data_IF_567945037818
#
_entry.id   IF_567945037818
#
_cell.length_a   1.000
_cell.length_b   1.000
_cell.length_c   1.000
_cell.angle_alpha   90.00
_cell.angle_beta   90.00
_cell.angle_gamma   90.00
#
_symmetry.space_group_name_H-M   'P 1'
#
loop_
_entity.id
_entity.type
_entity.pdbx_description
1 polymer ?
#
# COMPACT_ATOMS: atom_id res chain seq x y z
N UNK A 1 37.34 -47.73 -6.91
CA UNK A 1 38.83 -47.21 -6.36
C UNK A 1 38.40 -45.82 -6.20
N UNK A 2 38.57 -45.65 -4.90
CA UNK A 2 39.88 -45.01 -4.14
C UNK A 2 39.33 -43.71 -3.80
N UNK A 3 38.55 -43.04 -2.96
CA UNK A 3 39.63 -42.32 -1.58
C UNK A 3 40.51 -41.33 -1.83
N UNK A 4 40.57 -40.43 -1.09
CA UNK A 4 41.00 -39.50 -0.67
C UNK A 4 40.21 -38.55 0.36
N UNK A 5 40.11 -38.63 1.18
CA UNK A 5 40.86 -38.53 2.90
C UNK A 5 40.45 -37.50 3.81
N UNK A 6 39.89 -37.49 4.60
CA UNK A 6 39.50 -36.18 5.97
C UNK A 6 40.63 -36.43 7.03
N UNK A 7 40.58 -34.95 8.20
CA UNK A 7 41.56 -35.16 9.38
C UNK A 7 42.22 -34.05 9.40
N UNK A 8 42.85 -33.21 9.86
CA UNK A 8 41.78 -32.73 11.39
C UNK A 8 42.24 -31.65 12.21
N UNK A 9 41.83 -30.87 12.86
CA UNK A 9 42.05 -30.21 14.14
C UNK A 9 42.06 -28.71 13.59
N UNK A 10 41.94 -27.90 14.84
CA UNK A 10 42.24 -27.17 16.05
C UNK A 10 40.96 -26.68 16.64
N UNK A 11 40.20 -26.90 17.97
CA UNK A 11 39.46 -26.24 18.51
C UNK A 11 40.31 -25.20 19.83
N UNK A 12 39.88 -24.29 20.50
CA UNK A 12 39.44 -23.74 21.52
C UNK A 12 41.08 -23.61 22.51
N UNK A 13 41.15 -21.89 22.76
CA UNK A 13 41.64 -21.68 23.95
C UNK A 13 40.65 -20.37 24.67
N UNK A 14 39.89 -20.56 25.60
CA UNK A 14 39.24 -20.08 26.62
C UNK A 14 40.39 -19.77 28.23
N UNK A 15 40.20 -18.72 28.89
CA UNK A 15 40.65 -18.27 29.78
C UNK A 15 39.95 -17.35 30.62
N UNK A 16 38.64 -18.26 31.55
CA UNK A 16 38.24 -17.27 32.15
C UNK A 16 38.91 -17.77 33.83
N UNK A 17 38.76 -16.94 34.72
CA UNK A 17 39.77 -16.82 35.61
C UNK A 17 38.92 -16.78 37.38
N UNK A 18 38.63 -17.89 37.86
CA UNK A 18 38.33 -18.05 39.28
C UNK A 18 37.62 -17.66 40.22
N UNK A 19 36.95 -17.74 41.10
CA UNK A 19 36.97 -19.18 42.03
C UNK A 19 36.21 -19.03 43.27
N UNK A 20 35.58 -20.16 43.99
CA UNK A 20 35.29 -20.21 45.36
C UNK A 20 34.37 -19.66 46.04
N UNK A 21 33.28 -20.05 46.84
CA UNK A 21 33.60 -20.89 48.06
C UNK A 21 32.36 -21.77 48.10
N UNK A 22 32.43 -23.05 48.73
CA UNK A 22 31.88 -23.98 49.39
C UNK A 22 30.41 -24.10 49.80
N UNK A 23 30.25 -25.51 50.48
CA UNK A 23 29.49 -27.02 50.61
C UNK A 23 28.90 -26.37 51.97
N UNK A 24 27.68 -26.91 52.46
CA UNK A 24 27.88 -27.56 53.59
C UNK A 24 26.18 -28.25 53.47
N UNK A 25 26.40 -29.93 53.56
CA UNK A 25 24.92 -30.65 53.54
C UNK A 25 24.69 -30.82 55.00
N UNK A 26 23.60 -31.42 55.36
CA UNK A 26 23.04 -32.20 56.22
C UNK A 26 21.56 -32.60 56.03
N UNK A 27 21.14 -33.88 55.75
CA UNK A 27 20.56 -35.08 56.40
C UNK A 27 19.15 -34.75 57.16
N UNK A 28 17.81 -34.85 56.53
CA UNK A 28 17.00 -35.79 56.83
C UNK A 28 15.90 -35.53 58.48
N UNK A 29 14.59 -35.37 58.31
CA UNK A 29 14.06 -36.61 58.27
C UNK A 29 12.52 -36.23 58.39
N UNK A 30 11.50 -36.93 57.57
CA UNK A 30 10.13 -37.34 57.44
C UNK A 30 9.04 -36.21 57.40
N UNK A 31 7.94 -36.67 56.88
CA UNK A 31 6.35 -36.88 56.74
C UNK A 31 5.14 -35.78 56.96
N UNK A 32 4.61 -35.61 55.92
CA UNK A 32 2.90 -35.71 55.48
C UNK A 32 2.85 -35.38 53.91
N UNK A 33 1.81 -35.84 53.58
CA UNK A 33 1.47 -36.47 52.61
C UNK A 33 0.43 -34.90 51.83
N UNK A 34 0.51 -34.59 50.35
CA UNK A 34 -0.39 -34.22 49.48
C UNK A 34 0.15 -34.22 48.28
N UNK A 35 -0.62 -34.79 47.81
CA UNK A 35 -0.21 -35.40 46.06
C UNK A 35 -1.22 -34.38 45.49
N UNK A 36 -0.87 -33.10 44.76
CA UNK A 36 -1.16 -32.96 43.31
C UNK A 36 -0.60 -32.69 42.13
N UNK A 37 -0.84 -33.72 41.41
CA UNK A 37 -0.13 -33.72 40.35
C UNK A 37 0.09 -32.86 39.45
N UNK A 38 1.22 -32.08 39.36
CA UNK A 38 1.47 -31.15 38.17
C UNK A 38 2.41 -32.01 37.27
N UNK A 39 1.22 -32.12 36.43
CA UNK A 39 1.59 -32.64 34.75
C UNK A 39 2.43 -31.92 34.41
N UNK A 40 3.94 -31.75 33.91
CA UNK A 40 4.74 -30.97 33.02
C UNK A 40 4.22 -31.41 31.49
N UNK A 41 3.12 -30.72 31.34
CA UNK A 41 2.67 -30.29 29.55
C UNK A 41 3.53 -29.68 29.41
N UNK A 42 4.57 -30.23 27.96
CA UNK A 42 4.87 -29.36 27.06
C UNK A 42 4.16 -28.75 26.45
N UNK A 43 3.88 -27.47 26.36
CA UNK A 43 2.97 -26.65 25.97
C UNK A 43 3.56 -26.70 24.10
N UNK A 44 3.10 -27.67 23.63
CA UNK A 44 3.40 -27.66 22.16
C UNK A 44 2.23 -26.50 21.71
N UNK A 45 2.93 -25.56 20.54
CA UNK A 45 2.37 -24.56 20.18
C UNK A 45 1.84 -25.37 18.58
N UNK A 46 0.16 -25.59 19.10
CA UNK A 46 -0.36 -25.91 18.13
C UNK A 46 -0.40 -24.54 17.35
N UNK A 47 -0.31 -24.67 16.29
CA UNK A 47 -0.27 -24.08 14.90
C UNK A 47 -1.57 -23.53 14.83
N UNK A 48 -2.64 -22.31 15.03
CA UNK A 48 -3.97 -22.50 14.80
C UNK A 48 -4.48 -23.04 13.40
N UNK A 49 -5.54 -23.92 14.14
CA UNK A 49 -6.25 -24.73 12.35
C UNK A 49 -7.40 -23.28 12.31
N UNK A 50 -7.74 -22.75 13.14
CA UNK A 50 -8.61 -21.85 12.49
C UNK A 50 -8.15 -20.19 12.31
N UNK A 51 -9.27 -19.81 11.64
CA UNK A 51 -8.99 -18.43 11.21
C UNK A 51 -9.35 -17.50 12.45
N UNK A 52 -8.31 -16.19 12.13
CA UNK A 52 -8.28 -15.32 13.24
C UNK A 52 -9.91 -14.35 12.85
N UNK A 53 -10.67 -14.61 12.47
CA UNK A 53 -11.92 -13.99 11.85
C UNK A 53 -11.96 -12.43 12.64
N UNK A 54 -12.09 -12.74 14.05
CA UNK A 54 -12.61 -11.41 14.88
C UNK A 54 -11.19 -10.40 14.87
N UNK A 55 -9.85 -10.75 14.79
CA UNK A 55 -8.73 -9.79 14.78
C UNK A 55 -8.72 -9.33 13.42
N UNK A 56 -8.83 -10.27 11.83
CA UNK A 56 -9.48 -9.18 10.53
C UNK A 56 -10.50 -8.39 10.81
N UNK A 57 -11.52 -8.93 11.62
CA UNK A 57 -12.39 -8.21 11.46
C UNK A 57 -12.02 -6.72 12.50
N UNK A 58 -11.49 -6.48 13.38
CA UNK A 58 -10.96 -5.48 14.34
C UNK A 58 -9.49 -4.60 13.09
N UNK A 59 -9.07 -5.24 12.39
CA UNK A 59 -8.10 -4.81 11.71
C UNK A 59 -8.72 -3.74 10.44
N UNK A 60 -9.61 -4.04 9.96
CA UNK A 60 -9.96 -2.86 8.65
C UNK A 60 -11.55 -2.45 9.33
N UNK A 61 -11.74 -2.57 10.44
CA UNK A 61 -12.91 -1.54 10.46
C UNK A 61 -13.10 0.02 11.04
N UNK A 62 -11.60 0.11 11.52
CA UNK A 62 -11.53 1.41 11.53
C UNK A 62 -11.52 2.79 9.86
N UNK A 63 -10.89 0.96 8.78
CA UNK A 63 -10.72 2.37 7.51
C UNK A 63 -11.86 2.25 6.73
N UNK A 64 -12.84 1.28 7.21
CA UNK A 64 -14.66 1.84 6.92
C UNK A 64 -15.11 3.00 7.20
N UNK A 65 -14.31 3.67 8.24
CA UNK A 65 -14.77 5.23 9.04
C UNK A 65 -13.81 6.17 8.13
N UNK A 66 -14.99 6.92 7.31
CA UNK A 66 -14.78 8.97 7.61
C UNK A 66 -13.47 9.29 8.41
N UNK A 67 -12.31 9.37 7.35
CA UNK A 67 -11.30 9.49 7.61
C UNK A 67 -11.13 11.05 8.04
N UNK A 68 -10.43 11.39 9.51
CA UNK A 68 -10.23 12.87 9.74
C UNK A 68 -8.54 13.04 9.76
N UNK A 69 -8.53 14.37 9.52
CA UNK A 69 -7.16 14.83 9.33
C UNK A 69 -6.34 14.69 10.72
N UNK A 70 -5.21 14.52 10.23
CA UNK A 70 -4.25 14.16 11.26
C UNK A 70 -3.01 15.11 10.44
N UNK A 71 -2.56 15.91 11.37
CA UNK A 71 -1.35 16.66 10.84
C UNK A 71 0.37 15.89 10.74
N UNK A 72 0.91 15.61 9.17
CA UNK A 72 1.33 14.54 8.91
C UNK A 72 2.80 14.83 9.60
N UNK A 73 2.87 16.26 10.38
CA UNK A 73 4.14 16.83 10.80
C UNK A 73 4.08 18.15 11.15
N UNK A 74 5.04 19.17 11.86
CA UNK A 74 5.11 20.36 12.29
C UNK A 74 4.44 20.84 11.61
N UNK A 75 3.57 21.91 11.86
CA UNK A 75 3.18 23.32 10.76
C UNK A 75 4.22 23.99 10.73
N UNK A 76 4.41 24.96 10.05
CA UNK A 76 5.06 25.61 9.71
C UNK A 76 4.97 27.18 8.60
N UNK A 77 5.43 28.36 8.88
CA UNK A 77 5.17 29.25 7.70
C UNK A 77 5.27 28.64 6.23
N UNK A 78 4.47 29.00 5.45
CA UNK A 78 4.47 28.67 4.34
C UNK A 78 4.45 30.07 3.12
N UNK A 79 4.57 31.00 3.90
CA UNK A 79 4.71 32.04 2.70
C UNK A 79 5.79 32.42 2.15
N UNK A 80 7.14 31.64 1.95
CA UNK A 80 8.31 31.98 1.65
C UNK A 80 7.89 31.15 0.24
N UNK A 81 7.10 29.49 0.01
CA UNK A 81 6.67 29.43 -1.00
C UNK A 81 5.83 30.11 -2.31
N UNK A 82 4.75 31.36 -1.99
CA UNK A 82 4.59 31.93 -2.54
C UNK A 82 4.75 32.37 -3.88
N UNK A 83 4.22 32.33 -5.05
CA UNK A 83 4.42 32.78 -7.00
C UNK A 83 5.73 31.85 -7.03
N UNK A 84 6.36 30.66 -6.37
CA UNK A 84 7.27 29.09 -6.67
C UNK A 84 6.59 29.20 -8.21
N UNK A 85 7.06 28.20 -8.45
CA UNK A 85 6.70 27.19 -9.72
C UNK A 85 6.85 25.69 -9.40
N UNK A 86 5.75 25.37 -8.83
CA UNK A 86 5.02 23.63 -8.87
C UNK A 86 5.62 23.46 -10.37
N UNK A 87 5.82 22.44 -11.27
CA UNK A 87 6.12 21.82 -12.47
C UNK A 87 5.90 20.36 -12.28
N UNK A 88 4.71 19.70 -13.00
CA UNK A 88 4.46 18.50 -12.75
C UNK A 88 4.24 17.76 -14.21
N UNK A 89 5.29 16.65 -13.87
CA UNK A 89 4.92 15.39 -15.36
C UNK A 89 4.37 13.95 -14.58
N UNK A 90 3.24 13.96 -15.48
CA UNK A 90 2.58 12.55 -14.51
C UNK A 90 3.08 11.53 -15.52
N UNK A 91 2.48 10.53 -14.80
CA UNK A 91 2.94 8.98 -16.02
C UNK A 91 2.52 9.25 -17.35
N UNK A 92 1.11 9.57 -17.68
CA UNK A 92 0.43 10.16 -18.54
C UNK A 92 -0.71 10.36 -18.26
N UNK A 93 -0.78 11.64 -19.27
CA UNK A 93 -2.37 12.43 -19.40
C UNK A 93 -3.62 11.41 -19.73
N UNK A 94 -3.46 10.11 -19.89
CA UNK A 94 -4.46 9.49 -20.42
C UNK A 94 -5.13 8.39 -19.25
N UNK A 95 -4.64 8.64 -18.06
CA UNK A 95 -4.95 7.83 -17.28
C UNK A 95 -5.46 8.44 -15.94
N UNK A 96 -7.06 8.96 -15.66
CA UNK A 96 -8.22 9.48 -15.64
C UNK A 96 -7.84 9.86 -13.92
N UNK A 97 -7.08 8.80 -12.80
CA UNK A 97 -6.75 9.13 -11.70
C UNK A 97 -5.54 10.18 -11.88
N UNK A 98 -4.49 10.15 -12.45
CA UNK A 98 -3.60 11.05 -12.64
C UNK A 98 -3.67 12.72 -12.79
N UNK A 99 -4.95 12.63 -13.84
CA UNK A 99 -5.84 13.94 -14.44
C UNK A 99 -6.54 14.75 -13.31
N UNK A 100 -7.43 13.56 -12.37
CA UNK A 100 -7.82 14.09 -11.33
C UNK A 100 -6.96 14.64 -10.35
N UNK A 101 -5.99 14.08 -9.91
CA UNK A 101 -5.27 14.49 -9.05
C UNK A 101 -4.24 16.02 -9.05
N UNK A 102 -3.95 15.81 -10.77
CA UNK A 102 -3.25 16.74 -11.65
C UNK A 102 -4.05 18.39 -11.44
N UNK A 103 -5.65 18.47 -11.48
CA UNK A 103 -6.63 19.06 -11.46
C UNK A 103 -6.68 19.71 -9.56
N UNK A 104 -6.56 18.67 -9.02
CA UNK A 104 -6.66 18.75 -7.64
C UNK A 104 -5.24 20.04 -7.63
N UNK A 105 -4.43 19.44 -7.88
CA UNK A 105 -2.63 20.04 -7.54
C UNK A 105 -2.86 21.37 -8.12
N UNK A 106 -3.35 21.84 -9.02
CA UNK A 106 -3.59 23.36 -9.45
C UNK A 106 -4.45 23.64 -8.77
N UNK A 107 -5.64 23.54 -8.02
CA UNK A 107 -7.03 24.27 -7.73
C UNK A 107 -5.90 24.32 -5.98
N UNK A 108 -5.51 23.03 -5.29
CA UNK A 108 -4.13 23.44 -4.09
C UNK A 108 -3.57 24.10 -4.43
N UNK A 109 -2.48 24.49 -5.69
CA UNK A 109 -1.31 25.56 -5.70
C UNK A 109 -2.04 27.07 -6.16
N UNK A 110 -3.54 27.38 -7.05
CA UNK A 110 -4.20 28.52 -6.52
C UNK A 110 -4.37 29.01 -5.09
N UNK A 111 -4.97 28.20 -4.16
CA UNK A 111 -5.15 28.54 -2.94
C UNK A 111 -4.52 28.95 -2.11
N UNK A 112 -3.08 28.54 -2.57
CA UNK A 112 -2.14 28.59 -1.51
C UNK A 112 -1.01 29.83 -2.11
N UNK A 113 -1.20 30.43 -3.52
CA UNK A 113 -0.87 31.61 -4.28
C UNK A 113 0.89 31.16 -4.97
N UNK A 114 0.90 29.37 -5.13
CA UNK A 114 2.02 28.87 -6.03
C UNK A 114 1.48 28.84 -7.14
N UNK A 115 2.24 29.01 -8.46
CA UNK A 115 2.29 28.90 -9.69
C UNK A 115 2.33 27.37 -10.15
N UNK A 116 1.70 26.69 -10.55
CA UNK A 116 1.47 25.18 -10.77
C UNK A 116 1.57 25.31 -12.40
N UNK A 117 2.53 24.31 -12.64
CA UNK A 117 2.46 23.74 -14.17
C UNK A 117 2.32 22.31 -14.57
N UNK A 118 0.78 22.09 -15.46
CA UNK A 118 1.35 20.56 -15.94
C UNK A 118 1.76 20.42 -17.23
N UNK A 119 2.56 19.05 -17.41
CA UNK A 119 2.89 18.33 -18.64
C UNK A 119 2.22 17.61 -19.40
N UNK A 120 1.29 17.83 -20.14
CA UNK A 120 0.85 16.85 -20.90
C UNK A 120 2.01 15.83 -21.21
N UNK A 121 1.60 14.07 -21.27
CA UNK A 121 2.11 13.50 -22.18
C UNK A 121 1.69 12.37 -22.52
N UNK A 122 1.98 11.14 -23.17
CA UNK A 122 1.79 10.35 -23.43
C UNK A 122 2.17 8.73 -22.97
N UNK A 123 2.62 8.93 -21.86
CA UNK A 123 3.83 7.90 -21.06
C UNK A 123 4.83 6.95 -21.86
N UNK A 124 5.69 8.05 -22.80
CA UNK A 124 6.85 8.09 -23.43
C UNK A 124 8.26 8.75 -22.68
N UNK A 125 9.52 7.54 -22.68
CA UNK A 125 10.53 8.26 -21.91
C UNK A 125 11.16 9.19 -22.87
N UNK A 126 11.04 9.47 -24.11
CA UNK A 126 11.38 10.90 -24.96
C UNK A 126 11.16 12.23 -24.35
N UNK A 127 9.43 11.84 -23.66
CA UNK A 127 8.67 12.90 -23.78
C UNK A 127 9.02 13.45 -22.24
N UNK A 128 8.84 12.24 -21.27
CA UNK A 128 9.48 12.51 -20.00
C UNK A 128 10.60 13.25 -19.93
N UNK A 129 11.80 12.58 -20.57
CA UNK A 129 12.99 13.57 -21.00
C UNK A 129 12.86 14.95 -21.52
N UNK A 130 11.77 15.31 -22.15
CA UNK A 130 11.61 16.61 -22.76
C UNK A 130 10.78 17.36 -21.83
N UNK A 131 9.97 16.81 -21.24
CA UNK A 131 9.38 17.78 -19.60
C UNK A 131 10.27 17.72 -18.66
N UNK A 132 11.51 17.24 -18.08
CA UNK A 132 12.13 17.50 -17.24
C UNK A 132 13.19 18.82 -17.85
N UNK A 133 13.11 18.84 -19.31
CA UNK A 133 14.14 20.34 -19.95
C UNK A 133 13.59 20.73 -20.27
N UNK A 134 11.94 21.08 -19.84
CA UNK A 134 11.46 22.23 -20.16
C UNK A 134 10.93 23.09 -18.67
N UNK A 135 10.86 21.87 -17.46
CA UNK A 135 10.66 22.56 -16.27
C UNK A 135 12.16 23.22 -15.59
N UNK A 136 13.56 22.76 -16.02
CA UNK A 136 14.69 23.61 -16.18
C UNK A 136 14.42 24.60 -16.76
N UNK A 137 14.50 24.84 -17.72
CA UNK A 137 14.22 26.32 -18.99
C UNK A 137 13.06 27.07 -18.34
N UNK A 138 11.74 26.48 -17.85
CA UNK A 138 10.91 27.31 -17.04
C UNK A 138 11.14 28.03 -15.72
N UNK A 139 12.42 27.52 -15.31
CA UNK A 139 13.06 27.70 -13.67
C UNK A 139 12.05 27.02 -12.73
N UNK A 140 11.64 25.56 -12.88
CA UNK A 140 10.56 25.29 -11.97
C UNK A 140 11.27 25.42 -10.37
N UNK A 141 10.71 25.80 -9.17
CA UNK A 141 11.06 25.58 -8.11
C UNK A 141 11.35 24.65 -7.42
N UNK A 142 10.33 23.29 -8.22
CA UNK A 142 9.85 22.20 -8.06
C UNK A 142 9.31 20.89 -9.07
N UNK A 143 9.68 20.42 -9.26
CA UNK A 143 9.52 19.23 -10.02
C UNK A 143 8.65 18.02 -9.77
N UNK A 144 7.45 17.67 -10.08
CA UNK A 144 6.99 16.56 -9.76
C UNK A 144 6.75 15.69 -10.56
N UNK A 145 7.12 14.33 -9.91
CA UNK A 145 6.92 13.24 -11.39
C UNK A 145 5.94 12.10 -10.36
N UNK A 146 4.43 12.24 -11.20
CA UNK A 146 3.06 11.56 -10.73
C UNK A 146 2.37 10.50 -11.11
N UNK A 147 3.22 9.42 -10.69
CA UNK A 147 2.52 7.82 -10.63
C UNK A 147 3.45 7.29 -11.59
N UNK A 148 4.32 7.94 -12.54
CA UNK A 148 5.52 7.67 -12.88
C UNK A 148 5.90 8.84 -14.13
N UNK A 149 7.18 8.96 -14.32
CA UNK A 149 7.95 7.68 -14.86
C UNK A 149 8.47 7.40 -13.50
N UNK A 150 9.33 6.28 -13.34
CA UNK A 150 10.46 5.91 -11.90
C UNK A 150 11.52 7.10 -12.12
N UNK A 151 11.90 7.47 -11.40
CA UNK A 151 12.91 8.17 -11.23
C UNK A 151 14.58 7.98 -11.69
N UNK A 152 14.69 6.34 -11.26
CA UNK A 152 15.42 5.45 -12.29
C UNK A 152 16.10 5.19 -13.65
N UNK A 153 15.02 5.53 -14.32
CA UNK A 153 15.07 5.64 -15.77
C UNK A 153 15.57 7.74 -15.85
N UNK A 154 15.66 8.54 -15.08
CA UNK A 154 16.00 9.65 -15.50
C UNK A 154 17.01 10.37 -14.89
N UNK A 155 18.01 9.12 -14.35
CA UNK A 155 18.72 10.09 -13.39
C UNK A 155 19.90 11.24 -14.01
N UNK A 156 19.65 11.20 -15.23
CA UNK A 156 21.17 12.09 -15.68
C UNK A 156 20.37 13.42 -15.59
N UNK A 157 18.55 12.99 -16.52
CA UNK A 157 17.62 14.58 -16.48
C UNK A 157 18.08 15.02 -15.06
N UNK A 158 17.12 14.37 -13.85
CA UNK A 158 17.25 14.75 -12.57
C UNK A 158 18.88 15.17 -12.23
N UNK A 159 19.57 14.64 -12.27
CA UNK A 159 20.93 15.38 -12.25
C UNK A 159 21.28 16.69 -12.91
N UNK A 160 20.87 17.12 -13.50
CA UNK A 160 20.74 18.36 -14.18
C UNK A 160 19.69 19.41 -13.28
N UNK A 161 18.58 18.87 -13.60
CA UNK A 161 17.49 19.63 -12.69
C UNK A 161 17.93 20.29 -11.35
N UNK A 162 18.26 19.51 -10.80
CA UNK A 162 18.84 19.64 -9.20
C UNK A 162 20.35 20.49 -9.50
N UNK A 163 21.18 20.39 -10.29
CA UNK A 163 22.26 21.12 -10.25
C UNK A 163 21.92 22.88 -10.88
N UNK A 164 20.27 22.81 -12.00
CA UNK A 164 19.86 24.00 -11.91
C UNK A 164 18.92 24.43 -11.05
N UNK A 165 19.22 23.90 -9.51
CA UNK A 165 18.30 24.03 -8.24
C UNK A 165 16.77 23.45 -8.30
N UNK A 166 16.23 23.28 -9.39
CA UNK A 166 14.96 22.43 -9.16
C UNK A 166 15.11 21.41 -8.37
N UNK A 167 14.00 21.11 -6.90
CA UNK A 167 13.64 20.10 -6.84
C UNK A 167 13.02 19.06 -6.65
N UNK A 168 13.34 17.62 -6.74
CA UNK A 168 12.21 16.62 -7.33
C UNK A 168 11.93 16.05 -6.36
N UNK A 169 10.63 15.84 -6.46
CA UNK A 169 9.19 15.36 -5.75
C UNK A 169 8.91 13.82 -6.80
N UNK A 170 8.63 12.83 -6.00
CA UNK A 170 7.79 11.83 -6.59
C UNK A 170 6.55 11.53 -5.74
N UNK A 171 6.15 11.36 -6.42
CA UNK A 171 4.56 10.81 -5.67
C UNK A 171 3.33 9.76 -6.42
N UNK A 172 2.54 9.22 -5.38
CA UNK A 172 1.39 8.27 -6.17
C UNK A 172 2.39 6.87 -6.93
N UNK A 173 3.83 7.01 -7.03
CA UNK A 173 4.94 5.39 -7.35
C UNK A 173 4.51 4.38 -6.39
N UNK A 174 5.26 4.82 -5.07
CA UNK A 174 6.23 4.24 -3.92
C UNK A 174 5.60 3.98 -2.90
N UNK A 175 5.19 2.61 -2.35
CA UNK A 175 4.98 2.27 -1.08
C UNK A 175 5.37 2.56 0.08
N UNK A 176 5.15 2.83 0.94
CA UNK A 176 5.49 3.74 2.75
C UNK A 176 6.44 2.84 3.07
N UNK A 177 7.44 3.48 3.66
CA UNK A 177 8.70 2.66 3.75
C UNK A 177 10.05 2.30 2.45
N UNK A 178 9.72 2.98 1.85
CA UNK A 178 10.33 3.25 -0.05
C UNK A 178 11.47 4.20 0.40
N UNK A 179 12.76 3.62 0.20
CA UNK A 179 14.02 4.50 0.84
C UNK A 179 14.30 5.55 -0.57
N UNK A 180 14.60 7.11 -0.14
CA UNK A 180 14.60 7.88 -1.28
C UNK A 180 15.65 7.27 -2.22
N UNK A 181 15.20 7.53 -3.45
CA UNK A 181 15.84 7.71 -5.07
C UNK A 181 17.01 8.83 -5.08
N UNK A 182 17.85 7.94 -5.66
CA UNK A 182 18.93 9.12 -5.99
C UNK A 182 18.45 10.30 -6.88
N UNK A 183 19.13 11.26 -6.72
CA UNK A 183 18.53 12.80 -7.19
C UNK A 183 16.90 12.74 -6.93
N UNK A 184 16.12 12.63 -6.11
CA UNK A 184 15.00 13.11 -5.23
C UNK A 184 15.29 13.29 -4.09
N UNK A 185 13.98 14.78 -4.07
CA UNK A 185 14.52 15.52 -2.66
C UNK A 185 13.34 15.05 -1.74
N UNK A 186 12.10 14.39 -1.84
CA UNK A 186 11.03 13.68 -1.26
C UNK A 186 10.03 13.11 -1.68
N UNK A 187 9.79 12.29 -1.53
CA UNK A 187 8.38 11.51 -1.85
C UNK A 187 7.22 11.01 -1.28
N UNK A 188 5.51 11.16 -1.70
CA UNK A 188 4.87 11.08 -0.87
C UNK A 188 4.46 9.56 -1.56
N UNK A 189 4.15 8.92 -0.53
CA UNK A 189 4.46 7.21 -0.89
C UNK A 189 2.71 7.52 -0.60
N UNK A 190 2.21 5.91 -0.44
CA UNK A 190 1.04 5.13 -0.48
C UNK A 190 1.54 3.96 1.10
N UNK A 191 0.20 3.64 1.60
CA UNK A 191 0.43 2.58 2.48
C UNK A 191 -0.29 1.96 1.97
N UNK A 192 0.04 1.40 0.77
CA UNK A 192 -0.39 0.66 0.09
C UNK A 192 -0.01 -1.22 0.21
N UNK A 193 0.50 -1.24 0.97
CA UNK A 193 1.58 -2.46 1.74
C UNK A 193 0.35 -3.03 2.71
N UNK A 194 -0.07 -1.46 3.69
CA UNK A 194 -1.10 -1.80 4.69
C UNK A 194 -2.63 -2.30 4.13
N UNK A 195 -3.08 -1.46 3.26
CA UNK A 195 -4.35 -1.68 2.05
C UNK A 195 -4.49 -2.87 1.55
N UNK A 196 -3.31 -3.31 1.44
CA UNK A 196 -3.42 -4.85 0.85
C UNK A 196 -3.42 -5.85 2.05
N UNK A 197 -2.87 -5.48 3.43
CA UNK A 197 -3.61 -6.44 4.33
C UNK A 197 -4.94 -5.92 4.34
N UNK A 198 -4.94 -4.87 4.45
CA UNK A 198 -6.72 -4.65 5.04
C UNK A 198 -8.09 -5.11 4.08
N UNK A 199 -7.77 -5.34 2.61
CA UNK A 199 -8.53 -6.16 1.76
C UNK A 199 -8.23 -7.19 2.31
N UNK A 200 -7.06 -8.00 2.49
CA UNK A 200 -7.27 -9.17 2.56
C UNK A 200 -7.84 -9.73 4.01
N UNK A 201 -7.63 -8.94 5.33
CA UNK A 201 -8.54 -9.26 6.39
C UNK A 201 -10.06 -9.18 6.32
N UNK A 202 -10.68 -8.23 5.19
CA UNK A 202 -11.72 -8.40 4.66
C UNK A 202 -12.67 -9.69 3.86
N UNK A 203 -11.84 -10.13 2.92
CA UNK A 203 -11.89 -11.61 2.97
C UNK A 203 -11.79 -12.46 3.92
N UNK A 204 -11.21 -12.70 4.62
CA UNK A 204 -10.87 -13.49 5.93
C UNK A 204 -12.20 -13.35 6.69
N UNK A 205 -12.76 -12.28 7.37
CA UNK A 205 -13.62 -11.99 7.97
C UNK A 205 -15.01 -12.31 7.34
N UNK A 206 -15.11 -12.48 5.92
CA UNK A 206 -16.14 -12.53 4.99
C UNK A 206 -16.13 -13.46 4.86
N UNK A 207 -15.79 -14.93 5.03
CA UNK A 207 -15.53 -16.09 4.29
C UNK A 207 -16.26 -17.13 5.23
N UNK A 208 -16.63 -17.01 6.22
CA UNK A 208 -17.34 -17.79 7.04
C UNK A 208 -15.93 -18.42 7.96
N UNK A 209 -16.53 -20.00 7.66
CA UNK A 209 -15.43 -20.82 8.30
C UNK A 209 -14.34 -21.46 7.81
N UNK A 210 -14.11 -20.59 6.79
CA UNK A 210 -12.87 -21.46 5.83
C UNK A 210 -12.72 -20.14 4.11
N UNK A 211 -11.70 -19.25 3.73
CA UNK A 211 -11.19 -18.84 2.92
C UNK A 211 -10.59 -19.86 1.68
N UNK A 212 -10.91 -19.98 0.81
CA UNK A 212 -10.12 -20.37 -0.60
C UNK A 212 -9.86 -19.20 -1.74
N UNK A 213 -8.93 -18.46 -1.98
CA UNK A 213 -9.05 -17.17 -2.62
C UNK A 213 -7.97 -17.69 -3.62
N UNK A 214 -8.23 -17.17 -4.99
CA UNK A 214 -7.38 -16.37 -6.18
C UNK A 214 -7.37 -15.44 -6.20
N UNK A 215 -5.46 -15.03 -6.01
CA UNK A 215 -4.99 -13.78 -6.21
C UNK A 215 -4.61 -12.86 -7.17
N UNK A 216 -5.36 -12.48 -7.59
CA UNK A 216 -5.14 -11.91 -8.84
C UNK A 216 -3.88 -11.08 -9.23
N UNK A 217 -2.77 -10.97 -9.67
CA UNK A 217 -1.68 -9.91 -9.69
C UNK A 217 -1.03 -9.28 -11.02
N UNK A 218 -0.70 -9.03 -11.24
CA UNK A 218 0.77 -8.23 -12.16
C UNK A 218 2.24 -7.61 -11.90
N UNK A 219 2.89 -8.75 -11.90
CA UNK A 219 4.47 -9.29 -11.95
C UNK A 219 5.44 -7.94 -12.28
N UNK A 220 4.89 -7.38 -13.50
CA UNK A 220 5.11 -6.31 -14.16
C UNK A 220 5.76 -5.25 -13.78
N UNK A 221 4.62 -4.59 -12.46
CA UNK A 221 4.87 -3.55 -11.88
C UNK A 221 5.46 -3.50 -10.75
N UNK A 222 6.39 -2.93 -10.26
CA UNK A 222 7.50 -2.82 -9.04
C UNK A 222 6.98 -2.62 -7.80
N UNK A 223 5.16 -2.56 -7.71
CA UNK A 223 4.45 -1.98 -6.40
C UNK A 223 4.18 -3.74 -6.27
N UNK A 224 3.89 -4.81 -7.38
CA UNK A 224 3.05 -6.06 -7.29
C UNK A 224 4.06 -6.72 -6.17
N UNK A 225 5.42 -7.14 -6.23
CA UNK A 225 6.15 -7.79 -5.09
C UNK A 225 5.57 -7.61 -3.80
N UNK A 226 6.04 -6.43 -3.19
CA UNK A 226 5.72 -5.95 -1.42
C UNK A 226 4.20 -6.38 -1.67
N UNK A 227 2.98 -6.07 -2.72
CA UNK A 227 1.59 -6.39 -1.77
C UNK A 227 1.37 -7.85 -1.95
N UNK A 228 1.82 -8.45 -3.08
CA UNK A 228 1.41 -9.80 -2.92
C UNK A 228 2.16 -10.11 -1.74
N UNK A 229 3.44 -10.09 -1.24
CA UNK A 229 3.85 -10.27 -0.46
C UNK A 229 2.78 -10.26 1.61
N UNK A 230 2.43 -8.82 1.44
CA UNK A 230 1.32 -8.14 2.22
C UNK A 230 0.11 -9.31 1.93
N UNK A 231 -0.78 -9.56 0.73
CA UNK A 231 -1.69 -10.48 0.72
C UNK A 231 -1.46 -11.82 1.60
N UNK A 232 0.10 -12.60 1.00
CA UNK A 232 0.76 -13.53 1.56
C UNK A 232 0.58 -13.77 2.97
N UNK A 233 1.31 -12.90 3.70
CA UNK A 233 1.70 -12.50 4.80
C UNK A 233 0.76 -12.14 5.53
N UNK A 234 -0.27 -11.68 5.71
CA UNK A 234 -1.84 -11.35 6.28
C UNK A 234 -2.29 -13.05 6.07
N UNK A 235 -2.52 -13.45 4.81
CA UNK A 235 -3.40 -15.16 5.01
C UNK A 235 -2.76 -15.70 5.93
N UNK A 236 -1.30 -15.75 6.23
CA UNK A 236 -0.75 -16.62 7.29
C UNK A 236 -0.87 -16.76 8.41
N UNK A 237 -0.10 -15.10 8.76
CA UNK A 237 -0.42 -14.72 10.03
C UNK A 237 -2.31 -15.00 10.77
N UNK A 238 -3.33 -14.95 9.59
CA UNK A 238 -4.67 -14.94 10.18
C UNK A 238 -5.38 -16.14 10.48
N UNK A 239 -4.52 -17.20 9.36
CA UNK A 239 -5.40 -18.25 9.37
C UNK A 239 -4.12 -19.35 9.38
N UNK A 240 -2.91 -19.78 8.88
CA UNK A 240 -2.81 -20.69 8.94
C UNK A 240 -2.92 -21.42 7.72
N UNK A 241 -2.84 -22.76 8.22
CA UNK A 241 -3.37 -23.97 7.15
C UNK A 241 -4.69 -23.31 6.60
N UNK A 242 -5.72 -22.88 7.51
CA UNK A 242 -7.36 -23.19 7.17
C UNK A 242 -7.27 -22.30 6.20
N UNK A 243 -6.69 -20.93 5.66
CA UNK A 243 -6.68 -20.15 4.29
C UNK A 243 -5.73 -20.98 3.61
N UNK A 244 -6.84 -21.22 2.15
CA UNK A 244 -6.26 -21.64 0.74
C UNK A 244 -6.23 -20.41 0.17
N UNK A 245 -5.01 -20.81 -1.33
CA UNK A 245 -4.96 -19.41 -1.81
C UNK A 245 -4.31 -20.07 -3.41
N UNK A 246 -4.53 -19.49 -4.59
CA UNK A 246 -3.64 -19.76 -5.78
C UNK A 246 -3.27 -17.98 -6.50
N UNK A 247 -2.25 -17.94 -6.55
CA UNK A 247 -1.74 -16.95 -6.98
C UNK A 247 -1.81 -16.73 -8.94
N UNK A 248 -2.87 -16.09 -9.74
CA UNK A 248 -2.71 -15.61 -10.72
C UNK A 248 -2.00 -14.77 -11.42
N UNK A 249 -1.00 -14.66 -11.88
CA UNK A 249 -0.26 -13.60 -11.99
C UNK A 249 -0.84 -12.88 -13.92
N UNK A 250 -0.96 -12.17 -13.86
CA UNK A 250 -1.28 -11.58 -15.45
C UNK A 250 -1.47 -10.41 -16.08
N UNK A 251 -0.29 -10.13 -16.86
CA UNK A 251 -0.14 -8.45 -17.66
C UNK A 251 -1.44 -8.06 -17.83
N UNK A 252 -0.96 -6.18 -18.02
CA UNK A 252 -2.22 -5.60 -17.67
C UNK A 252 -2.60 -5.84 -19.14
N UNK A 253 -1.91 -5.78 -20.22
CA UNK A 253 -2.16 -6.15 -21.57
C UNK A 253 -3.61 -7.01 -22.24
N UNK A 254 -3.34 -8.45 -21.21
CA UNK A 254 -4.42 -9.04 -21.26
C UNK A 254 -5.08 -9.65 -20.12
N UNK A 255 -5.59 -8.22 -19.21
CA UNK A 255 -6.82 -8.19 -18.48
C UNK A 255 -7.87 -8.65 -18.76
N UNK A 256 -8.09 -7.64 -19.48
CA UNK A 256 -9.33 -7.87 -20.03
C UNK A 256 -9.94 -8.86 -21.14
N UNK A 257 -8.93 -10.11 -21.61
CA UNK A 257 -8.99 -11.00 -22.40
C UNK A 257 -8.80 -12.61 -21.81
N UNK A 258 -7.87 -12.69 -20.79
CA UNK A 258 -7.53 -13.97 -19.95
C UNK A 258 -7.70 -13.72 -19.00
N UNK A 259 -8.06 -12.67 -17.72
CA UNK A 259 -9.12 -13.01 -16.48
C UNK A 259 -9.85 -13.61 -16.67
N UNK A 260 -10.88 -12.99 -17.32
CA UNK A 260 -12.36 -14.39 -17.23
C UNK A 260 -11.85 -15.51 -17.47
N UNK A 261 -11.33 -15.84 -18.67
CA UNK A 261 -11.19 -17.40 -18.97
C UNK A 261 -10.37 -18.21 -18.03
N UNK A 262 -9.50 -17.00 -16.98
CA UNK A 262 -8.79 -18.31 -15.75
C UNK A 262 -9.46 -18.08 -14.88
N UNK A 263 -10.64 -17.16 -14.42
CA UNK A 263 -11.08 -17.04 -13.31
C UNK A 263 -12.40 -18.07 -13.82
N UNK A 264 -12.86 -18.26 -14.59
CA UNK A 264 -13.77 -19.26 -15.09
C UNK A 264 -12.95 -20.83 -14.82
N UNK A 265 -11.94 -21.20 -15.54
CA UNK A 265 -11.32 -22.19 -15.31
C UNK A 265 -10.87 -22.47 -14.21
N UNK A 266 -10.41 -21.94 -12.99
CA UNK A 266 -9.64 -21.83 -11.89
C UNK A 266 -11.37 -22.34 -11.32
N UNK A 267 -12.17 -21.60 -11.12
CA UNK A 267 -13.22 -21.89 -9.98
C UNK A 267 -14.00 -23.31 -10.91
N UNK A 268 -14.21 -23.56 -12.15
CA UNK A 268 -14.53 -24.69 -12.62
C UNK A 268 -13.05 -26.47 -12.34
N UNK A 269 -12.38 -25.98 -11.83
CA UNK A 269 -11.10 -26.43 -11.18
C UNK A 269 -11.35 -26.89 -9.64
N UNK A 270 -11.81 -25.85 -8.75
CA UNK A 270 -11.83 -26.16 -7.70
C UNK A 270 -13.55 -25.06 -6.97
N UNK A 271 -14.11 -26.27 -6.79
CA UNK A 271 -15.28 -25.60 -6.38
C UNK A 271 -15.41 -24.79 -5.24
N UNK A 272 -14.39 -25.04 -4.09
CA UNK A 272 -14.37 -24.64 -3.15
C UNK A 272 -13.67 -22.98 -2.77
N UNK A 273 -13.61 -22.41 -3.85
CA UNK A 273 -12.86 -20.96 -4.28
C UNK A 273 -14.29 -20.12 -3.72
N UNK A 274 -13.99 -19.18 -2.74
CA UNK A 274 -15.39 -18.24 -2.09
C UNK A 274 -14.81 -16.95 -2.54
N UNK A 275 -13.57 -16.78 -3.15
CA UNK A 275 -13.31 -15.68 -2.90
C UNK A 275 -12.02 -14.89 -3.95
N UNK A 276 -12.06 -13.76 -4.68
CA UNK A 276 -10.96 -13.14 -5.16
C UNK A 276 -10.20 -11.95 -4.76
N UNK A 277 -9.28 -12.31 -4.24
CA UNK A 277 -8.38 -10.73 -3.69
C UNK A 277 -7.63 -10.20 -4.98
N UNK A 278 -8.02 -9.42 -5.63
CA UNK A 278 -7.66 -8.46 -6.29
C UNK A 278 -6.41 -7.46 -6.37
N UNK A 279 -5.68 -7.43 -6.20
CA UNK A 279 -4.57 -5.96 -5.98
C UNK A 279 -4.30 -5.14 -6.29
N UNK A 280 -5.49 -5.24 -7.72
CA UNK A 280 -5.10 -3.57 -8.79
C UNK A 280 -7.10 -4.08 -9.36
N UNK A 281 -7.70 -2.64 -8.65
CA UNK A 281 -9.41 -2.79 -9.53
C UNK A 281 -9.29 -2.99 -11.01
N UNK A 282 -8.61 -2.55 -11.93
CA UNK A 282 -8.52 -2.73 -13.43
C UNK A 282 -8.87 -4.69 -13.24
N UNK A 283 -8.43 -5.29 -12.27
CA UNK A 283 -8.88 -6.48 -12.86
C UNK A 283 -9.93 -6.94 -12.14
N UNK A 284 -11.00 -6.29 -11.25
CA UNK A 284 -12.03 -6.37 -10.82
C UNK A 284 -13.22 -7.01 -11.72
N UNK A 285 -13.37 -5.75 -12.56
CA UNK A 285 -14.65 -5.84 -13.18
C UNK A 285 -14.41 -7.37 -14.37
N UNK A 286 -13.05 -7.95 -14.85
CA UNK A 286 -13.06 -9.06 -15.82
C UNK A 286 -13.04 -10.32 -15.46
N UNK A 287 -12.93 -10.24 -13.34
CA UNK A 287 -12.69 -11.22 -12.64
C UNK A 287 -14.57 -11.47 -12.39
N UNK A 288 -14.84 -10.37 -12.54
CA UNK A 288 -16.78 -10.53 -12.31
C UNK A 288 -17.41 -11.26 -13.67
N UNK A 289 -17.15 -10.86 -14.71
CA UNK A 289 -17.13 -11.23 -15.89
C UNK A 289 -17.06 -12.85 -16.04
N UNK A 290 -15.70 -13.54 -15.57
CA UNK A 290 -15.34 -14.99 -14.99
C UNK A 290 -16.35 -15.80 -13.73
N UNK A 291 -16.22 -14.87 -13.10
CA UNK A 291 -17.48 -15.69 -12.41
C UNK A 291 -19.13 -15.66 -12.69
N UNK A 292 -19.42 -15.18 -13.55
CA UNK A 292 -20.79 -14.60 -14.17
C UNK A 292 -20.46 -16.06 -15.17
N UNK A 293 -19.59 -16.44 -16.25
CA UNK A 293 -19.11 -17.31 -17.16
C UNK A 293 -19.08 -18.70 -16.21
N UNK A 294 -19.22 -18.82 -15.07
CA UNK A 294 -18.76 -19.96 -14.23
C UNK A 294 -19.82 -20.38 -13.56
N UNK A 295 -21.07 -19.29 -13.75
CA UNK A 295 -22.16 -19.74 -12.32
C UNK A 295 -22.33 -19.29 -11.48
N UNK A 296 -21.21 -18.67 -11.05
CA UNK A 296 -20.75 -18.74 -9.77
C UNK A 296 -20.87 -17.10 -8.87
N UNK A 297 -21.67 -16.23 -9.39
CA UNK A 297 -22.20 -14.93 -9.02
C UNK A 297 -22.78 -15.21 -8.11
N UNK A 298 -23.03 -14.35 -6.50
CA UNK A 298 -23.21 -14.70 -5.13
C UNK A 298 -22.62 -15.73 -4.04
N UNK A 299 -22.08 -16.40 -5.24
CA UNK A 299 -20.99 -17.83 -4.39
C UNK A 299 -19.58 -17.35 -4.14
N UNK A 300 -18.99 -16.43 -5.45
CA UNK A 300 -17.49 -16.07 -5.42
C UNK A 300 -17.99 -14.73 -4.85
N UNK A 301 -16.97 -13.71 -3.85
CA UNK A 301 -17.23 -12.32 -3.52
C UNK A 301 -15.42 -12.36 -4.46
N UNK A 302 -15.44 -10.55 -4.72
CA UNK A 302 -14.48 -9.86 -4.44
C UNK A 302 -14.02 -9.18 -3.98
N UNK A 303 -12.86 -9.00 -3.58
CA UNK A 303 -12.28 -7.54 -2.82
C UNK A 303 -11.39 -7.12 -3.53
N UNK A 304 -10.67 -5.92 -3.42
CA UNK A 304 -10.06 -5.61 -4.30
C UNK A 304 -9.64 -4.09 -3.32
N UNK A 305 -8.70 -3.23 -4.31
CA UNK A 305 -8.05 -1.66 -4.09
C UNK A 305 -7.62 -0.87 -5.29
N UNK A 306 -7.95 0.26 -4.91
CA UNK A 306 -7.24 1.93 -6.17
C UNK A 306 -8.65 2.77 -5.55
N UNK A 307 -9.67 1.93 -5.40
CA UNK A 307 -10.63 3.28 -5.37
C UNK A 307 -11.15 4.02 -6.59
N UNK A 308 -11.19 2.82 -7.35
CA UNK A 308 -11.60 3.88 -9.01
C UNK A 308 -12.85 3.86 -8.84
N UNK A 309 -13.33 4.56 -9.56
CA UNK A 309 -14.97 5.15 -9.89
C UNK A 309 -15.53 4.05 -9.87
N UNK A 310 -14.97 3.40 -11.73
CA UNK A 310 -15.86 1.61 -12.05
C UNK A 310 -15.88 1.08 -10.98
N UNK A 311 -15.07 0.55 -9.98
CA UNK A 311 -15.39 -0.04 -8.87
C UNK A 311 -15.69 0.39 -8.31
N UNK A 312 -15.64 1.10 -7.19
CA UNK A 312 -16.88 1.83 -6.54
C UNK A 312 -18.76 1.91 -6.99
N UNK A 313 -18.17 1.70 -8.57
CA UNK A 313 -19.59 1.55 -8.39
C UNK A 313 -20.40 0.18 -8.81
N UNK A 314 -19.26 -0.86 -9.01
CA UNK A 314 -19.52 -2.01 -8.52
C UNK A 314 -19.59 -2.62 -7.43
N UNK A 315 -19.12 -1.78 -6.34
CA UNK A 315 -19.49 -1.91 -5.04
C UNK A 315 -20.84 -1.35 -4.73
N UNK A 316 -21.33 -0.25 -5.45
CA UNK A 316 -22.53 -0.31 -5.29
C UNK A 316 -23.38 -0.87 -5.57
N UNK A 317 -23.15 -1.61 -6.86
CA UNK A 317 -23.94 -2.54 -7.40
C UNK A 317 -24.36 -3.97 -6.96
N UNK A 318 -23.02 -4.18 -5.88
CA UNK A 318 -22.81 -5.69 -5.53
C UNK A 318 -21.87 -6.40 -6.19
N UNK A 319 -21.25 -6.55 -7.08
CA UNK A 319 -20.73 -7.34 -7.96
C UNK A 319 -19.56 -7.40 -7.34
N UNK A 320 -19.03 -6.32 -6.59
CA UNK A 320 -17.46 -6.20 -5.61
C UNK A 320 -18.06 -6.01 -4.27
N UNK A 321 -17.41 -6.86 -3.34
CA UNK A 321 -17.83 -6.55 -1.83
C UNK A 321 -17.10 -5.73 -1.19
N UNK A 322 -15.89 -5.27 -1.74
CA UNK A 322 -15.09 -4.36 -1.09
C UNK A 322 -14.29 -4.05 -1.52
N UNK A 323 -13.86 -2.19 -2.06
CA UNK A 323 -12.65 -2.13 -2.73
C UNK A 323 -12.32 -0.62 -1.49
N UNK A 324 -11.12 -0.39 -1.75
CA UNK A 324 -9.79 0.13 -0.88
C UNK A 324 -9.48 0.99 -1.42
N UNK A 325 -8.88 2.47 -1.10
CA UNK A 325 -8.10 3.37 -1.54
C UNK A 325 -7.60 4.74 -0.92
N UNK A 326 -7.70 5.60 -1.89
CA UNK A 326 -6.93 6.34 -1.52
C UNK A 326 -8.09 7.72 -1.97
N UNK A 327 -8.45 9.27 -1.49
CA UNK A 327 -8.56 10.18 -2.25
C UNK A 327 -7.13 10.79 -2.87
N UNK A 328 -7.91 11.26 -4.75
CA UNK A 328 -6.52 11.49 -5.35
C UNK A 328 -6.69 12.92 -4.84
N UNK A 329 -7.87 14.03 -4.32
CA UNK A 329 -7.78 15.04 -3.60
C UNK A 329 -6.32 15.31 -2.54
N UNK A 330 -6.86 14.30 -1.41
CA UNK A 330 -5.76 14.20 -0.36
C UNK A 330 -4.51 13.87 -1.04
N UNK A 331 -4.26 13.33 -1.72
CA UNK A 331 -2.75 13.23 -2.33
C UNK A 331 -2.36 14.82 -2.96
N UNK A 332 -3.05 15.02 -3.40
CA UNK A 332 -2.69 16.26 -4.03
C UNK A 332 -2.40 17.32 -3.38
N UNK A 333 -3.44 17.23 -1.61
CA UNK A 333 -3.10 18.33 -0.75
C UNK A 333 -1.43 17.66 0.11
N UNK A 334 -1.37 16.45 -0.27
CA UNK A 334 0.18 16.17 0.63
C UNK A 334 1.40 16.31 -0.33
N UNK A 335 1.09 16.15 -1.46
CA UNK A 335 1.73 16.64 -2.39
C UNK A 335 2.47 18.35 -2.35
N UNK A 336 1.77 18.79 -2.15
CA UNK A 336 1.48 20.64 -2.66
C UNK A 336 2.41 20.76 -0.90
N UNK A 337 1.69 19.74 0.31
CA UNK A 337 2.38 19.91 1.36
C UNK A 337 4.22 19.87 1.78
N UNK A 338 4.18 18.42 0.80
CA UNK A 338 5.45 18.61 0.93
C UNK A 338 6.83 19.62 -0.65
N UNK A 339 6.02 20.12 -1.35
CA UNK A 339 6.45 21.04 -2.10
C UNK A 339 6.45 22.26 -1.30
N UNK A 340 5.26 22.79 -0.62
CA UNK A 340 5.78 23.79 0.15
C UNK A 340 6.63 23.52 1.12
N UNK A 341 6.76 22.51 1.82
CA UNK A 341 7.64 22.18 3.12
C UNK A 341 9.35 22.56 2.73
N UNK A 342 9.42 21.93 1.53
CA UNK A 342 10.96 22.03 0.53
C UNK A 342 11.07 23.68 -0.19
N UNK A 343 10.19 24.01 -0.16
CA UNK A 343 10.40 25.44 -0.72
C UNK A 343 10.19 26.66 0.42
N UNK A 344 9.75 26.19 1.39
CA UNK A 344 10.23 27.14 2.62
C UNK A 344 11.15 26.89 3.80
N UNK A 345 12.31 25.64 3.33
CA UNK A 345 13.08 25.22 3.44
C UNK A 345 13.23 24.42 5.08
N UNK A 346 12.08 23.76 5.14
CA UNK A 346 11.46 22.39 5.81
C UNK A 346 12.48 21.17 5.70
N UNK A 347 12.10 20.72 6.42
CA UNK A 347 12.85 18.99 5.97
C UNK A 347 11.02 18.29 5.38
N UNK A 348 11.53 17.33 4.67
CA UNK A 348 10.58 16.82 3.87
C UNK A 348 9.96 16.19 4.74
N UNK A 349 8.40 15.47 4.99
CA UNK A 349 8.13 14.24 5.59
C UNK A 349 8.75 12.89 5.22
N UNK A 350 8.66 11.80 5.91
CA UNK A 350 9.44 10.13 5.58
C UNK A 350 7.87 9.81 5.50
N UNK A 351 6.45 10.08 5.43
CA UNK A 351 5.31 9.92 5.16
C UNK A 351 4.34 10.64 4.96
N UNK A 352 3.57 10.92 4.22
CA UNK A 352 2.20 12.23 4.22
C UNK A 352 1.40 11.98 4.57
N UNK A 353 1.30 10.60 5.79
CA UNK A 353 0.08 10.01 6.65
C UNK A 353 -1.13 10.30 5.68
N UNK A 354 -1.38 9.38 4.36
CA UNK A 354 -2.08 9.31 3.44
C UNK A 354 -3.72 8.36 3.98
N UNK A 355 -4.69 8.29 4.62
CA UNK A 355 -5.31 7.80 5.09
C UNK A 355 -5.71 6.81 3.96
N UNK A 356 -5.85 5.16 4.49
CA UNK A 356 -6.54 4.13 3.81
C UNK A 356 -8.43 4.67 4.02
N UNK A 357 -9.47 4.23 2.78
CA UNK A 357 -10.61 4.21 3.05
C UNK A 357 -10.65 3.04 2.47
N UNK A 358 -11.82 2.49 3.16
CA UNK A 358 -12.61 0.90 2.53
C UNK A 358 -13.97 1.82 2.63
N UNK A 359 -14.76 0.75 1.08
CA UNK A 359 -15.98 1.11 0.57
C UNK A 359 -16.36 -0.31 0.61
N UNK A 360 -17.75 -0.97 1.38
CA UNK A 360 -18.14 -1.72 1.47
C UNK A 360 -19.93 -1.36 0.98
N UNK A 361 -20.59 -2.34 0.76
CA UNK A 361 -22.65 -2.00 1.27
C UNK A 361 -23.07 -1.27 2.20
N UNK A 362 -22.02 -1.07 3.74
CA UNK A 362 -22.57 -0.65 4.76
C UNK A 362 -22.32 1.23 4.52
N UNK A 363 -21.02 1.58 4.14
CA UNK A 363 -20.65 2.87 3.57
C UNK A 363 -20.71 3.45 2.33
N UNK A 364 -20.78 2.28 1.28
CA UNK A 364 -20.72 3.34 0.13
C UNK A 364 -21.59 4.24 -0.60
N UNK A 365 -23.21 4.34 0.22
CA UNK A 365 -23.68 5.71 0.04
C UNK A 365 -22.82 7.18 -0.06
N UNK A 366 -21.75 7.01 1.18
CA UNK A 366 -20.51 8.47 1.51
C UNK A 366 -20.61 8.66 -0.08
N UNK A 367 -19.84 7.70 -1.00
CA UNK A 367 -19.77 8.10 -2.64
C UNK A 367 -20.34 8.92 -3.04
N UNK A 368 -21.73 8.91 -2.70
CA UNK A 368 -22.66 9.50 -3.81
C UNK A 368 -23.68 8.19 -4.36
N UNK A 369 -24.62 9.28 -4.82
CA UNK A 369 -25.78 7.93 -5.72
C UNK A 369 -26.17 8.75 -6.91
N UNK A 370 -25.53 8.47 -8.48
CA UNK A 370 -24.60 7.57 -8.25
C UNK A 370 -23.26 8.00 -7.65
N UNK A 371 -22.10 6.76 -7.50
CA UNK A 371 -20.71 7.24 -7.08
C UNK A 371 -20.37 8.33 -8.14
N UNK A 372 -19.63 8.95 -7.58
CA UNK A 372 -18.59 9.89 -7.83
C UNK A 372 -17.03 10.01 -6.86
N UNK A 373 -16.47 10.37 -7.96
CA UNK A 373 -14.67 10.23 -7.95
C UNK A 373 -14.60 11.27 -6.37
N UNK A 374 -13.22 10.97 -5.45
CA UNK A 374 -13.21 11.79 -4.45
C UNK A 374 -14.13 12.01 -3.81
N UNK A 375 -15.40 11.94 -3.87
CA UNK A 375 -16.97 12.31 -2.28
C UNK A 375 -16.37 10.56 -1.31
N UNK A 376 -16.98 11.26 -0.27
CA UNK A 376 -16.84 10.32 0.97
C UNK A 376 -15.47 10.36 1.48
N UNK A 377 -14.58 10.97 1.26
CA UNK A 377 -13.11 10.94 2.16
C UNK A 377 -13.48 12.13 3.44
N UNK A 378 -14.20 12.89 3.28
CA UNK A 378 -14.47 13.74 4.41
C UNK A 378 -14.12 15.19 3.81
N UNK A 379 -13.61 16.45 4.53
CA UNK A 379 -13.07 17.64 3.71
C UNK A 379 -12.50 18.27 4.49
N UNK A 380 -11.87 17.22 5.96
CA UNK A 380 -11.80 18.07 7.25
C UNK A 380 -9.86 18.09 7.12
N UNK A 381 -9.34 17.56 6.15
CA UNK A 381 -7.79 17.97 5.87
C UNK A 381 -7.48 19.09 5.29
N UNK A 382 -8.58 19.91 4.18
CA UNK A 382 -8.83 20.94 3.66
C UNK A 382 -7.99 22.30 4.67
N UNK A 383 -8.85 22.27 6.00
CA UNK A 383 -8.63 23.34 7.12
C UNK A 383 -7.68 22.67 7.87
N UNK A 384 -7.28 21.23 7.98
CA UNK A 384 -5.88 20.68 8.41
C UNK A 384 -4.57 21.20 7.89
N UNK A 385 -4.71 21.42 6.27
CA UNK A 385 -3.16 21.34 6.17
C UNK A 385 -3.38 23.14 5.60
N UNK A 386 -4.21 24.37 5.76
CA UNK A 386 -4.35 25.29 5.45
C UNK A 386 -3.62 25.81 7.08
N UNK A 387 -4.12 25.10 8.28
CA UNK A 387 -3.51 25.78 9.67
C UNK A 387 -2.32 24.93 9.71
N UNK A 388 -1.68 23.58 8.64
CA UNK A 388 -0.50 22.92 9.20
C UNK A 388 0.44 24.30 8.73
N UNK A 389 -0.06 24.78 7.08
CA UNK A 389 0.70 25.76 6.62
C UNK A 389 0.72 27.55 7.47
N UNK A 390 -0.05 27.89 7.99
CA UNK A 390 -0.14 28.96 8.60
C UNK A 390 -0.69 29.76 7.92
N UNK A 391 -2.16 28.97 7.24
CA UNK A 391 -2.95 30.32 6.23
C UNK A 391 -4.15 29.83 6.85
N UNK A 392 -4.70 29.11 7.58
CA UNK A 392 -5.90 28.77 8.32
C UNK A 392 -6.53 29.72 9.66
#
# INVERSE_FOLDING_TARGET
>A
MRTLWANARIASKGTFVNVMRWVASAVACMSLAACSSVGSGATSVDGADSMDVDGAREAYTAALAEPVFEAPGPAFDAAEATGKLIFNIPASSSIPYLEAMNENMADVAERVGVRYKYYANQGQPDQWTQGVQQAINEKADVLVLSGAPDPALLQPQLKEARAAGVKVIVASLYPDGTALPDNVDALVTLPSVELQSLVTDYAIANSGESLNALVLIASEFPSTGPLQEAVVAELEKRCGNACKYRVIDTKLADWATKIPTKVQSSLAADADINWIISIYDGMAPPAASGIEQAGRTGKVQITTGDASLGVLRSVADGVVAQDAGYSSDWIAWATVDQALRILSGQPALATAGLPIRMFDKTNIDAVGNPPVQDQGWGDSYVDGYLKLWGMG
#
